data_IF_574075004371
#
_entry.id   IF_574075004371
#
_cell.length_a   1.000
_cell.length_b   1.000
_cell.length_c   1.000
_cell.angle_alpha   90.00
_cell.angle_beta   90.00
_cell.angle_gamma   90.00
#
_symmetry.space_group_name_H-M   'P 1'
#
loop_
_entity.id
_entity.type
_entity.pdbx_description
1 polymer ?
#
# COMPACT_ATOMS: atom_id res chain seq x y z
N UNK A 1 71.83 -3.86 29.84
CA UNK A 1 71.63 -4.94 29.77
C UNK A 1 69.78 -5.21 29.38
N UNK A 2 69.59 -5.63 28.30
CA UNK A 2 68.54 -6.26 28.46
C UNK A 2 66.96 -5.17 27.72
N UNK A 3 66.95 -5.43 26.11
CA UNK A 3 66.29 -6.01 25.70
C UNK A 3 64.80 -6.24 26.22
N UNK A 4 63.62 -6.31 26.03
CA UNK A 4 63.22 -6.51 24.54
C UNK A 4 61.81 -5.68 24.19
N UNK A 5 61.24 -5.80 22.73
CA UNK A 5 59.95 -4.90 21.96
C UNK A 5 58.54 -6.15 22.46
N UNK A 6 57.92 -5.35 22.13
CA UNK A 6 56.20 -6.12 21.64
C UNK A 6 55.62 -6.68 22.90
N UNK A 7 54.32 -6.21 23.19
CA UNK A 7 53.09 -7.33 22.96
C UNK A 7 51.86 -6.17 23.30
N UNK A 8 51.33 -5.63 22.45
CA UNK A 8 49.67 -5.45 22.49
C UNK A 8 48.68 -5.88 22.41
N UNK A 9 47.35 -5.78 22.63
CA UNK A 9 46.26 -6.46 22.18
C UNK A 9 46.02 -7.54 22.94
N UNK A 10 45.00 -7.40 24.22
CA UNK A 10 44.42 -8.58 24.60
C UNK A 10 42.98 -8.06 25.20
N UNK A 11 41.41 -8.66 24.58
CA UNK A 11 40.44 -8.56 25.58
C UNK A 11 39.87 -7.31 24.95
N UNK A 12 39.09 -6.98 23.69
CA UNK A 12 37.84 -6.64 23.36
C UNK A 12 37.41 -6.99 21.72
N UNK A 13 37.28 -7.75 21.13
CA UNK A 13 36.86 -8.33 19.49
C UNK A 13 36.88 -9.53 19.52
N UNK A 14 35.95 -10.68 18.64
CA UNK A 14 35.81 -11.94 19.06
C UNK A 14 34.50 -12.55 19.84
N UNK A 15 33.05 -12.16 18.96
CA UNK A 15 32.12 -13.12 18.56
C UNK A 15 31.65 -12.21 17.74
N UNK A 16 32.09 -12.42 16.71
CA UNK A 16 31.16 -12.29 15.68
C UNK A 16 31.37 -12.66 14.35
N UNK A 17 31.32 -13.77 14.05
CA UNK A 17 31.37 -14.95 13.23
C UNK A 17 31.01 -15.89 13.07
N UNK A 18 29.93 -15.98 12.89
CA UNK A 18 28.68 -17.05 12.24
C UNK A 18 29.06 -16.32 10.71
N UNK A 19 29.49 -17.04 9.71
CA UNK A 19 29.36 -17.06 7.68
C UNK A 19 28.03 -16.96 7.78
N UNK A 20 27.58 -16.34 7.27
CA UNK A 20 27.05 -16.10 6.17
C UNK A 20 27.12 -16.17 5.08
N UNK A 21 27.94 -16.55 4.23
CA UNK A 21 28.31 -16.65 2.86
C UNK A 21 27.18 -17.45 2.32
N UNK A 22 26.12 -16.50 1.64
CA UNK A 22 25.34 -16.59 0.34
C UNK A 22 25.64 -15.49 -0.50
N UNK A 23 26.75 -16.33 -1.57
CA UNK A 23 26.45 -15.68 -2.79
C UNK A 23 26.29 -14.11 -3.15
N UNK A 24 27.15 -13.43 -3.49
CA UNK A 24 27.10 -12.28 -4.96
C UNK A 24 26.36 -12.92 -5.83
N UNK A 25 25.00 -11.55 -5.99
CA UNK A 25 25.14 -11.48 -7.25
C UNK A 25 25.31 -9.34 -6.96
N UNK A 26 25.40 -8.92 -8.01
CA UNK A 26 25.80 -7.20 -8.00
C UNK A 26 24.16 -6.81 -7.87
N UNK A 27 23.98 -6.54 -6.59
CA UNK A 27 22.39 -5.83 -6.39
C UNK A 27 23.09 -4.38 -6.35
N UNK A 28 23.04 -3.70 -7.33
CA UNK A 28 22.72 -2.27 -7.38
C UNK A 28 21.81 -1.55 -6.76
N UNK A 29 22.01 -1.12 -5.60
CA UNK A 29 21.09 -0.61 -4.68
C UNK A 29 20.37 0.51 -5.53
N UNK A 30 19.41 0.02 -6.05
CA UNK A 30 18.39 0.82 -6.76
C UNK A 30 17.53 1.61 -5.49
N UNK A 31 17.47 3.20 -6.23
CA UNK A 31 17.12 4.43 -5.79
C UNK A 31 15.23 4.00 -5.92
N UNK A 32 14.60 4.65 -4.73
CA UNK A 32 12.96 4.31 -5.38
C UNK A 32 12.69 4.53 -6.07
N UNK A 33 13.28 5.60 -6.92
CA UNK A 33 12.96 6.29 -7.87
C UNK A 33 13.38 5.56 -9.40
N UNK A 34 14.53 4.49 -9.29
CA UNK A 34 14.62 3.45 -10.03
C UNK A 34 13.26 2.67 -10.17
N UNK A 35 13.20 2.56 -8.71
CA UNK A 35 12.53 1.02 -8.53
C UNK A 35 10.70 1.53 -9.27
N UNK A 36 10.48 2.38 -9.17
CA UNK A 36 9.38 2.98 -9.46
C UNK A 36 9.21 3.40 -11.68
N UNK A 37 10.60 3.89 -11.75
CA UNK A 37 10.80 4.08 -13.09
C UNK A 37 11.02 2.88 -13.94
N UNK A 38 11.15 1.37 -13.34
CA UNK A 38 11.67 -0.22 -13.58
C UNK A 38 10.50 -1.00 -13.68
N UNK A 39 9.92 -0.72 -12.25
CA UNK A 39 8.44 -1.67 -12.38
C UNK A 39 7.47 -1.76 -13.15
N UNK A 40 7.00 -2.77 -13.26
CA UNK A 40 5.95 -3.21 -14.14
C UNK A 40 4.74 -2.38 -13.57
N UNK A 41 3.35 -1.67 -14.20
CA UNK A 41 2.41 -0.71 -13.82
C UNK A 41 1.40 -1.76 -13.51
N UNK A 42 0.45 -1.54 -12.53
CA UNK A 42 -1.17 -2.03 -12.42
C UNK A 42 -1.70 -1.96 -13.22
N UNK A 43 -2.22 -2.85 -14.32
CA UNK A 43 -3.30 -1.91 -15.44
C UNK A 43 -4.65 -2.52 -15.26
N UNK A 44 -4.12 -3.50 -14.17
CA UNK A 44 -5.98 -3.98 -13.82
C UNK A 44 -6.31 -4.81 -12.35
N UNK A 45 -6.90 -4.65 -11.69
CA UNK A 45 -7.27 -5.01 -10.20
C UNK A 45 -8.99 -5.59 -10.62
N UNK A 46 -8.87 -6.51 -9.66
CA UNK A 46 -10.20 -7.12 -9.77
C UNK A 46 -10.49 -7.91 -7.77
N UNK A 47 -11.72 -7.08 -7.48
CA UNK A 47 -12.06 -7.67 -6.32
C UNK A 47 -13.09 -8.79 -6.23
N UNK A 48 -13.24 -9.34 -5.74
CA UNK A 48 -14.47 -10.54 -5.69
C UNK A 48 -15.14 -10.64 -4.16
N UNK A 49 -16.11 -10.36 -3.19
CA UNK A 49 -16.93 -10.34 -2.22
C UNK A 49 -17.84 -11.05 -2.43
N UNK A 50 -17.91 -12.28 -1.81
CA UNK A 50 -19.62 -13.05 -2.57
C UNK A 50 -20.11 -13.34 -3.87
N UNK A 51 -21.11 -12.31 -3.94
CA UNK A 51 -21.94 -12.59 -5.18
C UNK A 51 -21.06 -10.78 -5.81
N UNK A 52 -20.88 -10.15 -5.10
CA UNK A 52 -20.19 -9.16 -5.61
C UNK A 52 -18.92 -9.23 -6.61
N UNK A 53 -18.77 -8.34 -7.30
CA UNK A 53 -17.66 -7.95 -8.63
C UNK A 53 -16.97 -6.40 -8.96
N UNK A 54 -15.90 -5.90 -8.19
CA UNK A 54 -15.54 -4.95 -9.00
C UNK A 54 -14.20 -5.01 -9.09
N UNK A 55 -14.07 -4.03 -10.48
CA UNK A 55 -12.87 -4.16 -11.60
C UNK A 55 -12.69 -2.31 -11.77
N UNK A 56 -11.25 -2.75 -12.01
CA UNK A 56 -10.29 -1.60 -11.78
C UNK A 56 -9.69 -1.77 -13.39
N UNK A 57 -9.24 -0.75 -14.82
CA UNK A 57 -8.62 -1.11 -15.42
C UNK A 57 -8.12 0.52 -15.30
N UNK A 58 -6.81 0.38 -15.45
CA UNK A 58 -5.82 1.39 -15.32
C UNK A 58 -5.12 1.64 -16.63
N UNK A 59 -5.16 2.90 -17.07
CA UNK A 59 -4.04 2.85 -18.56
C UNK A 59 -3.14 4.40 -18.03
N UNK A 60 -2.32 4.39 -18.85
CA UNK A 60 -1.28 4.98 -19.06
C UNK A 60 -0.46 6.18 -19.77
N UNK A 61 -0.52 7.15 -19.51
CA UNK A 61 0.36 7.65 -20.83
C UNK A 61 1.77 7.42 -21.26
N UNK A 62 2.75 7.69 -21.86
CA UNK A 62 3.85 7.55 -22.54
C UNK A 62 5.19 7.60 -21.50
N UNK A 63 4.97 8.34 -21.04
CA UNK A 63 5.31 8.91 -19.54
C UNK A 63 5.38 8.02 -17.96
N UNK A 64 4.29 7.63 -18.36
CA UNK A 64 4.19 6.29 -17.41
C UNK A 64 2.91 7.19 -16.25
N UNK A 65 2.38 8.09 -16.69
CA UNK A 65 1.18 9.11 -15.62
C UNK A 65 0.52 8.28 -15.95
N UNK A 66 -0.70 8.00 -14.61
CA UNK A 66 -1.91 7.53 -15.07
C UNK A 66 -2.92 8.42 -15.75
N UNK A 67 -3.25 8.42 -17.29
CA UNK A 67 -4.27 8.73 -17.49
C UNK A 67 -5.95 8.56 -17.46
N UNK A 68 -6.28 7.29 -17.13
CA UNK A 68 -7.49 7.23 -16.66
C UNK A 68 -7.81 5.90 -16.26
N UNK A 69 -8.65 5.82 -14.84
CA UNK A 69 -9.35 4.57 -14.59
C UNK A 69 -10.61 4.50 -15.02
N UNK A 70 -11.29 3.16 -15.33
CA UNK A 70 -12.42 2.52 -15.59
C UNK A 70 -12.96 1.79 -14.44
N UNK A 71 -14.02 1.97 -13.43
CA UNK A 71 -13.91 1.69 -12.17
C UNK A 71 -15.15 0.86 -13.12
N UNK A 72 -15.99 -0.71 -12.82
CA UNK A 72 -17.11 -1.24 -12.69
C UNK A 72 -17.35 -2.27 -11.41
N UNK A 73 -18.59 -2.53 -11.63
CA UNK A 73 -19.07 -3.41 -11.10
C UNK A 73 -20.24 -4.04 -11.15
N UNK A 74 -20.67 -5.39 -10.79
CA UNK A 74 -21.50 -5.86 -10.45
C UNK A 74 -22.28 -6.37 -9.29
N UNK A 75 -23.51 -6.14 -8.47
CA UNK A 75 -23.98 -6.64 -7.30
C UNK A 75 -24.58 -7.62 -7.21
N UNK A 76 -24.87 -8.27 -6.36
CA UNK A 76 -25.54 -9.28 -6.17
C UNK A 76 -25.45 -10.48 -7.38
N UNK A 77 -24.75 -10.53 -7.91
CA UNK A 77 -24.92 -12.07 -9.33
C UNK A 77 -25.61 -11.13 -10.48
N UNK A 78 -26.04 -9.92 -10.34
CA UNK A 78 -26.71 -9.05 -11.80
C UNK A 78 -25.86 -8.83 -12.88
N UNK A 79 -26.71 -9.27 -13.63
CA UNK A 79 -25.78 -9.16 -15.30
C UNK A 79 -25.67 -7.32 -15.77
N UNK A 80 -25.53 -6.36 -14.97
CA UNK A 80 -26.12 -4.91 -15.43
C UNK A 80 -25.02 -4.45 -15.06
N UNK A 81 -23.55 -4.78 -15.43
CA UNK A 81 -22.35 -4.40 -15.01
C UNK A 81 -22.48 -2.47 -15.44
N UNK A 82 -22.35 -1.95 -13.74
CA UNK A 82 -22.47 -0.58 -13.91
C UNK A 82 -20.72 -0.22 -13.96
N UNK A 83 -20.60 0.83 -14.94
CA UNK A 83 -19.25 1.51 -15.39
C UNK A 83 -19.09 3.07 -14.89
N UNK A 84 -17.67 3.60 -14.10
CA UNK A 84 -17.34 4.64 -14.29
C UNK A 84 -16.13 5.12 -15.17
N UNK A 85 -15.80 6.21 -15.56
CA UNK A 85 -14.65 6.71 -16.09
C UNK A 85 -13.78 7.80 -15.55
N UNK A 86 -12.83 7.60 -15.07
CA UNK A 86 -12.48 8.89 -14.43
C UNK A 86 -10.76 9.10 -15.38
N UNK A 87 -10.84 10.79 -15.82
CA UNK A 87 -9.70 11.01 -16.64
C UNK A 87 -8.99 11.88 -15.67
N UNK A 88 -7.34 11.43 -16.03
CA UNK A 88 -6.33 12.14 -15.41
C UNK A 88 -5.73 13.18 -15.79
N UNK A 89 -5.58 14.40 -15.36
CA UNK A 89 -4.83 15.27 -16.37
C UNK A 89 -3.98 15.82 -14.78
N UNK A 90 -2.69 15.54 -15.55
CA UNK A 90 -0.98 16.30 -14.66
C UNK A 90 -0.66 17.48 -14.89
N UNK A 91 -0.62 18.10 -13.82
CA UNK A 91 0.00 19.85 -14.15
C UNK A 91 1.05 19.63 -13.00
N UNK A 92 2.27 20.84 -12.91
CA UNK A 92 3.04 21.20 -12.29
C UNK A 92 2.27 21.13 -10.38
N UNK A 93 2.69 20.29 -9.61
CA UNK A 93 2.05 19.97 -8.73
C UNK A 93 0.62 19.81 -8.19
N UNK A 94 0.04 19.51 -9.53
CA UNK A 94 -1.12 19.49 -9.49
C UNK A 94 -1.82 18.02 -10.31
N UNK A 95 -3.02 17.19 -9.71
CA UNK A 95 -3.68 16.37 -10.48
C UNK A 95 -4.53 16.26 -10.53
N UNK A 96 -5.55 16.63 -11.86
CA UNK A 96 -7.17 17.21 -11.52
C UNK A 96 -7.44 15.60 -12.34
N UNK A 97 -8.44 15.01 -10.84
CA UNK A 97 -9.18 13.76 -11.94
C UNK A 97 -10.85 13.94 -12.11
N UNK A 98 -11.75 13.94 -13.20
CA UNK A 98 -12.52 14.07 -13.69
C UNK A 98 -13.62 13.03 -14.38
N UNK A 99 -14.72 12.73 -14.09
CA UNK A 99 -15.58 12.16 -14.27
C UNK A 99 -17.29 12.62 -14.54
N UNK A 100 -17.99 11.90 -14.82
CA UNK A 100 -19.73 12.31 -15.25
C UNK A 100 -20.34 12.88 -12.99
N UNK A 101 -19.57 12.46 -12.59
CA UNK A 101 -19.81 12.07 -11.19
C UNK A 101 -19.45 13.82 -10.31
N UNK A 102 -18.07 13.51 -10.26
CA UNK A 102 -16.94 14.67 -9.40
C UNK A 102 -15.67 15.04 -10.24
N UNK A 103 -15.21 15.84 -9.87
CA UNK A 103 -14.05 16.36 -10.07
C UNK A 103 -13.34 16.14 -9.29
N UNK A 104 -11.76 15.97 -8.91
CA UNK A 104 -11.20 15.96 -7.91
C UNK A 104 -9.70 16.56 -8.09
N UNK A 105 -9.18 17.20 -7.17
CA UNK A 105 -7.98 18.06 -7.45
C UNK A 105 -7.10 17.00 -6.25
N UNK A 106 -6.10 16.85 -6.94
CA UNK A 106 -4.62 16.69 -5.75
C UNK A 106 -3.29 17.70 -5.67
N UNK A 107 -3.19 18.33 -4.53
CA UNK A 107 -1.63 19.16 -4.77
C UNK A 107 -0.79 18.72 -4.27
N UNK A 108 -0.07 18.70 -5.02
CA UNK A 108 1.53 17.78 -4.46
C UNK A 108 2.41 18.45 -3.77
N UNK A 109 3.45 17.90 -3.14
CA UNK A 109 4.46 18.93 -2.80
C UNK A 109 5.85 18.76 -3.46
N UNK A 110 6.87 19.38 -3.30
CA UNK A 110 8.28 19.01 -4.05
C UNK A 110 8.84 17.78 -4.39
N UNK A 111 8.34 16.52 -3.11
CA UNK A 111 8.63 15.53 -3.49
C UNK A 111 7.80 14.51 -4.04
N UNK A 112 6.63 14.95 -4.51
CA UNK A 112 5.53 14.84 -6.02
C UNK A 112 4.63 14.15 -4.99
N UNK A 113 4.49 14.19 -2.98
CA UNK A 113 3.67 13.75 -2.37
C UNK A 113 2.14 14.82 -2.49
N UNK A 114 0.99 14.21 -2.13
CA UNK A 114 -0.57 14.68 -2.24
C UNK A 114 -0.30 15.15 -1.00
N UNK A 115 -0.29 16.62 -0.61
CA UNK A 115 -0.89 16.80 0.16
C UNK A 115 -2.51 17.02 0.60
N UNK A 116 -3.13 17.13 0.10
CA UNK A 116 -4.45 17.44 -0.40
C UNK A 116 -5.23 16.91 -1.27
N UNK A 117 -6.28 16.36 -1.20
CA UNK A 117 -7.54 15.84 -1.69
C UNK A 117 -8.69 17.21 -1.45
N UNK A 118 -9.05 17.65 -2.71
CA UNK A 118 -10.47 18.08 -2.69
C UNK A 118 -11.25 18.05 -3.84
N UNK A 119 -12.96 17.84 -3.38
CA UNK A 119 -13.44 17.45 -4.56
C UNK A 119 -14.77 18.46 -4.26
N UNK A 120 -15.11 18.44 -5.64
CA UNK A 120 -16.93 19.41 -5.45
C UNK A 120 -17.50 18.57 -5.02
N UNK A 121 -17.83 17.27 -4.62
CA UNK A 121 -18.93 16.83 -3.85
C UNK A 121 -18.06 15.93 -2.60
N UNK A 122 -19.09 16.14 -1.54
CA UNK A 122 -19.08 15.68 -0.35
C UNK A 122 -19.02 13.78 -0.41
N UNK A 123 -17.91 13.55 -0.34
CA UNK A 123 -17.25 11.57 -0.26
C UNK A 123 -16.28 11.56 0.88
N UNK A 124 -16.14 10.19 1.93
CA UNK A 124 -15.34 10.38 2.95
C UNK A 124 -13.67 10.62 2.38
N UNK A 125 -13.30 11.07 2.07
CA UNK A 125 -11.98 11.68 1.24
C UNK A 125 -12.03 12.75 1.16
N UNK A 126 -13.13 13.28 0.49
CA UNK A 126 -13.33 14.55 -0.46
C UNK A 126 -12.51 16.18 -0.11
N UNK A 127 -11.81 15.74 1.01
CA UNK A 127 -11.85 16.94 2.28
C UNK A 127 -10.28 16.69 2.57
N UNK A 128 -9.56 15.92 2.00
CA UNK A 128 -8.39 15.23 2.53
C UNK A 128 -7.29 16.07 2.87
N UNK A 129 -6.15 15.83 3.94
CA UNK A 129 -5.23 16.63 4.08
C UNK A 129 -3.90 15.25 4.31
N UNK A 130 -3.11 15.16 4.24
CA UNK A 130 -1.73 14.40 4.35
C UNK A 130 -0.65 14.93 4.79
N UNK A 131 0.33 14.12 5.94
CA UNK A 131 1.64 14.54 6.07
C UNK A 131 2.79 13.30 6.35
N UNK A 132 3.53 13.43 6.36
CA UNK A 132 4.56 12.27 6.01
C UNK A 132 6.13 12.40 6.62
N UNK A 133 6.63 11.61 6.96
CA UNK A 133 8.02 11.61 8.06
C UNK A 133 9.18 12.34 6.55
N UNK A 134 10.00 12.03 7.26
CA UNK A 134 11.27 12.67 6.52
C UNK A 134 11.38 11.75 5.43
N UNK A 135 11.38 10.34 5.61
CA UNK A 135 11.40 9.51 4.50
C UNK A 135 10.51 9.13 3.58
N UNK A 136 9.54 10.20 3.32
CA UNK A 136 8.27 10.34 2.71
C UNK A 136 7.39 9.44 2.79
N UNK A 137 7.18 8.65 4.14
CA UNK A 137 6.45 7.66 3.86
C UNK A 137 5.08 8.30 5.03
N UNK A 138 3.68 7.90 4.78
CA UNK A 138 2.42 8.40 5.12
C UNK A 138 2.56 8.37 6.73
N UNK A 139 2.39 9.69 7.34
CA UNK A 139 1.66 9.92 8.89
C UNK A 139 0.30 9.90 9.22
N UNK A 140 0.12 11.25 8.96
CA UNK A 140 -1.40 11.37 8.82
C UNK A 140 -1.92 11.65 7.36
N UNK A 141 -3.43 10.72 7.56
CA UNK A 141 -4.46 11.28 6.33
C UNK A 141 -5.45 11.94 7.14
N UNK A 142 -5.86 12.85 7.39
CA UNK A 142 -7.18 14.03 7.80
C UNK A 142 -8.10 14.04 7.32
N UNK A 143 -9.20 13.88 7.02
CA UNK A 143 -10.43 14.53 6.81
C UNK A 143 -11.19 15.61 7.01
N UNK A 144 -11.19 15.73 8.68
CA UNK A 144 -11.74 16.54 9.88
C UNK A 144 -12.90 15.81 10.38
N UNK A 145 -13.39 14.08 10.03
CA UNK A 145 -13.79 13.09 10.33
C UNK A 145 -13.34 12.65 11.10
N UNK A 146 -12.28 11.47 10.22
CA UNK A 146 -11.45 10.41 10.58
C UNK A 146 -10.12 11.16 10.36
N UNK A 147 -9.18 10.69 11.17
CA UNK A 147 -7.65 10.91 11.26
C UNK A 147 -7.10 9.58 11.43
N UNK A 148 -6.47 8.94 10.09
CA UNK A 148 -5.70 7.59 10.42
C UNK A 148 -4.10 7.81 10.13
N UNK A 149 -3.33 7.71 11.35
CA UNK A 149 -2.05 7.58 12.21
C UNK A 149 -1.23 6.30 12.26
N UNK A 150 -0.42 6.68 11.09
CA UNK A 150 0.60 5.24 10.77
C UNK A 150 1.69 5.70 11.29
N UNK A 151 1.88 4.05 12.17
CA UNK A 151 3.50 3.98 12.58
C UNK A 151 3.93 3.18 11.84
N UNK A 152 5.29 3.35 11.89
CA UNK A 152 6.39 2.74 10.79
C UNK A 152 7.48 1.73 11.82
N UNK A 153 7.69 0.76 11.43
CA UNK A 153 8.93 0.15 11.89
C UNK A 153 9.98 -0.28 10.66
N UNK A 154 11.30 -0.23 10.53
CA UNK A 154 12.09 -1.19 9.42
C UNK A 154 11.19 -1.03 7.99
N UNK A 155 10.61 0.04 7.91
CA UNK A 155 10.00 -0.07 6.22
C UNK A 155 8.46 -0.57 5.92
N UNK A 156 8.05 -1.35 7.58
CA UNK A 156 6.79 -1.78 7.16
C UNK A 156 5.98 -1.06 7.66
N UNK A 157 4.72 -1.48 7.82
CA UNK A 157 3.83 -0.25 8.73
C UNK A 157 3.04 -1.31 9.84
N UNK A 158 3.76 -0.64 11.32
CA UNK A 158 3.16 -1.59 12.19
C UNK A 158 1.68 -1.63 12.92
N UNK A 159 1.61 -0.30 12.49
CA UNK A 159 0.35 0.25 13.26
C UNK A 159 -0.62 1.49 12.77
N UNK A 160 -1.75 1.70 12.56
CA UNK A 160 -2.89 2.42 12.19
C UNK A 160 -3.59 2.70 13.28
N UNK A 161 -3.87 3.84 13.61
CA UNK A 161 -4.73 4.52 14.53
C UNK A 161 -5.64 5.42 13.51
N UNK A 162 -6.67 5.23 14.66
CA UNK A 162 -7.64 6.18 14.24
C UNK A 162 -8.56 6.78 15.68
N UNK A 163 -9.58 7.54 15.35
CA UNK A 163 -10.24 8.14 16.33
C UNK A 163 -10.66 7.60 17.56
N UNK A 164 -11.44 6.07 17.15
CA UNK A 164 -11.85 5.13 17.77
C UNK A 164 -11.44 3.65 17.62
N UNK A 165 -10.70 3.61 16.61
CA UNK A 165 -10.05 2.30 15.93
C UNK A 165 -8.93 2.42 15.99
N UNK A 166 -8.18 1.23 15.70
CA UNK A 166 -6.52 0.57 15.59
C UNK A 166 -6.60 -0.77 15.28
N UNK A 167 -5.78 -0.58 13.74
CA UNK A 167 -4.83 -2.09 13.27
C UNK A 167 -3.62 -1.96 13.42
N UNK A 168 -3.11 -3.35 13.81
CA UNK A 168 -1.93 -3.85 14.26
C UNK A 168 -1.81 -4.50 12.98
N UNK A 169 -0.86 -4.31 12.21
CA UNK A 169 -0.08 -5.09 10.97
C UNK A 169 1.08 -6.35 11.14
N UNK A 170 1.22 -7.45 11.43
CA UNK A 170 2.15 -8.26 11.53
C UNK A 170 2.47 -8.85 9.78
N UNK A 171 3.97 -9.28 9.96
CA UNK A 171 4.18 -9.24 8.57
C UNK A 171 5.23 -10.65 8.53
N UNK A 172 5.35 -11.70 7.82
CA UNK A 172 5.46 -12.89 7.52
C UNK A 172 7.01 -12.66 7.06
N UNK A 173 7.81 -11.66 6.81
CA UNK A 173 8.78 -11.56 5.93
C UNK A 173 8.94 -11.55 4.34
N UNK A 174 7.58 -12.09 4.26
CA UNK A 174 7.34 -12.29 2.50
C UNK A 174 7.56 -10.66 2.16
N UNK A 175 8.14 -10.46 0.95
CA UNK A 175 7.77 -9.25 0.28
C UNK A 175 7.69 -9.56 -1.68
N UNK A 176 7.23 -8.76 -2.62
CA UNK A 176 6.70 -8.68 -3.87
C UNK A 176 7.29 -8.07 -4.38
N UNK A 177 7.61 -8.41 -5.67
CA UNK A 177 8.35 -7.19 -7.05
C UNK A 177 7.38 -6.16 -7.03
N UNK A 178 7.62 -4.73 -7.11
CA UNK A 178 6.27 -3.95 -7.57
C UNK A 178 6.12 -3.06 -6.56
N UNK A 179 4.98 -3.51 -5.72
CA UNK A 179 4.66 -2.66 -4.35
C UNK A 179 2.78 -3.81 -4.40
N UNK A 180 2.73 -3.67 -3.12
CA UNK A 180 1.29 -4.13 -2.93
C UNK A 180 0.18 -3.08 -2.53
N UNK A 181 -0.95 -2.82 -3.62
CA UNK A 181 -2.06 -2.34 -3.82
C UNK A 181 -2.47 -1.74 -2.82
N UNK A 182 -3.45 -2.71 -1.67
CA UNK A 182 -4.31 -3.02 -0.92
C UNK A 182 -4.15 -2.31 0.36
N UNK A 183 -2.60 -1.15 0.65
CA UNK A 183 -2.99 -0.52 1.79
C UNK A 183 -3.52 1.02 1.50
N UNK A 184 -4.38 0.97 0.35
CA UNK A 184 -4.74 2.42 0.09
C UNK A 184 -6.12 2.29 0.37
N UNK A 185 -6.86 3.15 1.29
CA UNK A 185 -7.87 3.16 1.55
C UNK A 185 -8.64 4.87 1.04
N UNK A 186 -7.99 5.73 0.40
CA UNK A 186 -8.14 7.02 0.23
C UNK A 186 -9.17 7.11 -1.28
N UNK A 187 -8.65 6.96 -2.64
CA UNK A 187 -8.35 6.73 -3.31
C UNK A 187 -7.63 6.27 -4.80
N UNK A 188 -8.64 5.90 -5.93
CA UNK A 188 -8.43 5.18 -6.91
C UNK A 188 -7.27 5.08 -7.40
N UNK A 189 -6.77 6.39 -7.59
CA UNK A 189 -5.36 7.01 -7.95
C UNK A 189 -4.20 6.56 -7.72
N UNK A 190 -4.39 5.72 -6.24
CA UNK A 190 -3.19 5.19 -4.92
C UNK A 190 -2.94 3.85 -5.34
N UNK A 191 -3.92 2.84 -6.17
CA UNK A 191 -3.97 1.50 -6.39
C UNK A 191 -2.63 1.37 -7.55
N UNK A 192 -2.32 2.93 -8.40
CA UNK A 192 -1.93 2.73 -9.39
C UNK A 192 -0.77 3.58 -9.15
N UNK A 193 -0.35 4.69 -8.39
CA UNK A 193 0.68 5.33 -7.95
C UNK A 193 0.40 5.11 -6.40
N UNK A 194 1.29 4.26 -5.74
CA UNK A 194 0.86 4.33 -4.11
C UNK A 194 2.18 5.45 -3.40
N UNK A 195 2.83 5.56 -4.66
CA UNK A 195 4.16 6.31 -3.86
C UNK A 195 4.07 7.97 -3.98
N UNK A 196 2.76 8.71 -4.97
CA UNK A 196 1.92 9.28 -4.64
C UNK A 196 1.23 9.92 -3.03
N UNK A 197 1.48 8.80 -2.18
CA UNK A 197 0.89 8.87 -0.85
C UNK A 197 1.92 8.30 0.05
N UNK A 198 2.65 8.12 0.03
CA UNK A 198 3.68 7.74 0.68
C UNK A 198 3.58 5.90 0.91
N UNK A 199 2.78 5.13 0.31
CA UNK A 199 2.15 3.94 1.13
C UNK A 199 2.87 2.87 -0.03
N UNK A 200 3.72 3.24 -0.86
CA UNK A 200 4.40 2.22 -1.98
C UNK A 200 5.13 1.54 -0.86
N UNK A 201 4.82 0.27 -0.86
CA UNK A 201 6.08 -0.86 0.03
C UNK A 201 6.10 -2.37 -0.78
N UNK A 202 6.68 -2.92 -0.25
CA UNK A 202 6.93 -4.37 -0.81
C UNK A 202 6.76 -5.55 0.45
N UNK A 203 6.83 -5.06 1.22
CA UNK A 203 6.60 -5.95 2.56
C UNK A 203 4.61 -6.20 2.21
N UNK A 204 4.58 -7.37 2.14
CA UNK A 204 3.45 -8.12 2.81
C UNK A 204 2.59 -8.48 3.56
N UNK A 205 1.36 -7.93 3.80
CA UNK A 205 0.59 -8.08 5.70
C UNK A 205 0.60 -9.89 5.77
N UNK A 206 0.83 -10.55 6.81
CA UNK A 206 0.55 -11.71 6.62
C UNK A 206 -0.84 -12.04 7.59
N UNK A 207 -0.95 -10.76 8.21
CA UNK A 207 -2.15 -11.00 9.58
C UNK A 207 -2.50 -9.47 9.78
N UNK A 208 -3.56 -8.81 10.21
CA UNK A 208 -3.92 -7.63 10.90
C UNK A 208 -5.36 -7.70 11.70
N UNK A 209 -4.97 -7.35 12.69
CA UNK A 209 -5.69 -7.35 14.04
C UNK A 209 -6.50 -5.64 13.76
N UNK A 210 -7.74 -5.84 13.52
CA UNK A 210 -8.50 -4.47 13.69
C UNK A 210 -9.54 -4.45 14.65
N UNK A 211 -9.33 -3.80 15.76
CA UNK A 211 -10.20 -3.31 16.74
C UNK A 211 -11.46 -1.59 16.47
N UNK A 212 -12.48 -1.50 16.75
CA UNK A 212 -13.16 -0.96 16.75
C UNK A 212 -14.21 -1.16 17.76
N UNK A 213 -14.06 0.12 19.03
CA UNK A 213 -14.63 -0.03 20.47
C UNK A 213 -15.16 -1.50 20.97
N UNK A 214 -16.15 -2.37 20.58
CA UNK A 214 -16.20 -3.58 21.44
C UNK A 214 -15.91 -4.85 19.97
N UNK A 215 -15.96 -4.08 18.65
CA UNK A 215 -15.86 -5.16 17.68
C UNK A 215 -14.26 -5.47 17.66
N UNK A 216 -14.28 -7.08 17.42
CA UNK A 216 -12.66 -6.83 17.39
C UNK A 216 -13.05 -7.80 15.63
N UNK A 217 -11.68 -7.68 14.25
CA UNK A 217 -12.03 -8.43 13.48
C UNK A 217 -10.44 -8.61 13.20
N UNK A 218 -10.32 -9.73 12.40
CA UNK A 218 -8.81 -9.86 12.34
C UNK A 218 -8.30 -10.66 11.00
N UNK A 219 -7.92 -10.44 10.16
CA UNK A 219 -7.78 -10.42 8.48
C UNK A 219 -6.44 -11.62 8.51
N UNK A 220 -7.01 -12.08 7.70
CA UNK A 220 -5.98 -13.33 7.25
C UNK A 220 -5.29 -12.81 5.81
N UNK A 221 -3.91 -12.67 5.27
CA UNK A 221 -3.49 -12.32 3.84
C UNK A 221 -2.98 -14.05 3.11
N UNK A 222 -3.15 -14.20 2.00
CA UNK A 222 -2.42 -15.15 1.30
C UNK A 222 -2.14 -14.85 -0.10
N UNK A 223 -0.91 -15.22 -0.90
CA UNK A 223 -1.00 -14.62 -1.72
C UNK A 223 -0.16 -15.77 -2.98
N UNK A 224 -0.22 -15.41 -4.00
CA UNK A 224 -0.11 -15.94 -5.48
C UNK A 224 0.81 -14.66 -6.10
N UNK A 225 1.46 -15.23 -6.52
CA UNK A 225 2.82 -14.23 -7.80
C UNK A 225 2.84 -14.85 -9.27
N UNK A 226 3.22 -14.04 -9.49
CA UNK A 226 3.65 -14.29 -10.96
C UNK A 226 4.68 -15.01 -11.43
N UNK A 227 5.10 -15.16 -12.70
CA UNK A 227 6.84 -15.88 -13.03
C UNK A 227 7.09 -14.46 -12.27
N UNK A 228 7.43 -13.38 -12.76
CA UNK A 228 8.82 -12.09 -12.39
C UNK A 228 8.29 -12.12 -10.74
N UNK A 229 7.41 -12.51 -10.47
CA UNK A 229 7.78 -12.11 -8.46
C UNK A 229 6.48 -11.07 -7.92
N UNK A 230 5.66 -10.42 -9.05
CA UNK A 230 4.46 -9.66 -8.47
C UNK A 230 3.75 -10.30 -8.46
N UNK A 231 2.83 -9.75 -7.54
CA UNK A 231 1.63 -10.39 -6.57
C UNK A 231 0.61 -10.28 -7.63
N UNK A 232 -0.04 -11.82 -8.14
CA UNK A 232 -1.11 -11.95 -9.21
C UNK A 232 -2.32 -12.04 -8.73
N UNK A 233 -2.73 -12.78 -7.23
CA UNK A 233 -3.89 -12.38 -6.48
C UNK A 233 -3.18 -12.36 -4.62
N UNK A 234 -4.50 -11.52 -4.30
CA UNK A 234 -4.54 -11.82 -2.71
C UNK A 234 -5.91 -12.46 -2.36
N UNK A 235 -6.16 -13.14 -1.55
CA UNK A 235 -6.76 -14.22 -0.39
C UNK A 235 -6.87 -13.74 0.50
N UNK A 236 -7.82 -12.31 0.72
CA UNK A 236 -7.59 -11.95 2.77
C UNK A 236 -9.25 -12.64 2.95
N UNK A 237 -9.26 -13.58 4.28
CA UNK A 237 -10.13 -14.25 5.26
C UNK A 237 -10.30 -13.07 6.14
N UNK A 238 -11.31 -12.44 6.15
CA UNK A 238 -11.77 -12.10 7.18
C UNK A 238 -12.89 -12.60 8.67
N UNK A 239 -12.53 -12.46 9.67
CA UNK A 239 -12.69 -13.01 10.58
C UNK A 239 -13.33 -12.10 12.14
N UNK A 240 -14.64 -11.86 12.10
CA UNK A 240 -15.03 -10.87 12.68
C UNK A 240 -15.84 -11.56 13.96
N UNK A 241 -15.35 -11.27 15.31
CA UNK A 241 -15.62 -11.78 16.62
C UNK A 241 -16.53 -10.51 17.67
N UNK A 242 -17.60 -10.55 17.78
CA UNK A 242 -18.60 -10.15 18.18
C UNK A 242 -18.93 -10.59 19.91
N UNK A 243 -19.27 -9.76 20.36
CA UNK A 243 -19.40 -10.16 22.10
C UNK A 243 -20.36 -11.34 22.37
N UNK A 244 -21.30 -12.06 21.81
CA UNK A 244 -22.64 -13.34 21.46
C UNK A 244 -21.96 -13.99 21.41
N UNK A 245 -20.54 -14.21 21.44
CA UNK A 245 -19.66 -15.52 20.53
C UNK A 245 -20.08 -15.63 18.94
N UNK A 246 -20.59 -15.48 18.22
CA UNK A 246 -20.95 -15.30 17.06
C UNK A 246 -19.52 -15.16 16.06
N UNK A 247 -18.98 -15.88 15.49
CA UNK A 247 -17.69 -15.77 14.55
C UNK A 247 -18.12 -15.63 13.21
N UNK A 248 -18.18 -14.47 12.40
CA UNK A 248 -18.62 -14.64 11.41
C UNK A 248 -17.12 -14.69 10.29
N UNK A 249 -17.28 -15.00 9.23
CA UNK A 249 -15.86 -15.19 8.36
C UNK A 249 -16.48 -15.00 7.02
N UNK A 250 -15.64 -14.14 6.34
CA UNK A 250 -15.93 -13.66 5.04
C UNK A 250 -14.86 -13.83 4.13
N UNK A 251 -14.84 -14.09 2.80
CA UNK A 251 -13.50 -14.40 2.21
C UNK A 251 -13.18 -13.08 0.72
N UNK A 252 -12.64 -12.25 0.68
CA UNK A 252 -12.57 -11.75 -0.19
C UNK A 252 -11.24 -11.97 -1.55
N UNK A 253 -11.33 -12.07 -2.62
CA UNK A 253 -10.53 -12.65 -3.87
C UNK A 253 -9.73 -11.00 -4.50
N UNK A 254 -8.27 -10.88 -4.40
CA UNK A 254 -8.25 -9.79 -5.61
C UNK A 254 -7.25 -10.50 -6.53
N UNK A 255 -7.12 -10.04 -8.00
CA UNK A 255 -6.48 -10.24 -8.89
C UNK A 255 -5.72 -8.96 -9.07
N UNK A 256 -4.79 -9.17 -10.11
CA UNK A 256 -3.98 -7.87 -10.08
C UNK A 256 -3.05 -8.42 -11.40
N UNK A 257 -3.26 -7.17 -12.25
CA UNK A 257 -2.57 -7.70 -13.93
C UNK A 257 -1.51 -6.15 -14.13
N UNK A 258 -0.21 -6.49 -14.02
CA UNK A 258 0.84 -5.99 -14.69
C UNK A 258 1.53 -5.93 -15.60
N UNK A 259 1.72 -4.93 -16.24
CA UNK A 259 3.01 -4.59 -17.36
C UNK A 259 3.57 -3.47 -17.13
#
# INVERSE_FOLDING_TARGET
>A
MKTFRLIGIALFAIVMCVNFASCSKDTDILTDNEIIAKSKKLIGMKETEGDNTYIWEFSYDSEGKLSSIIYSFDLYGGSNRQQQVTHYTWRSFTIIAESDYQTRTYTLDENNLVKTIRSDKETDWSNAQFSYNSSNQLLVADNGTYSNKYTWENDEISKINSNDSYSNIIYSGKTCKGYFPLYNYYDDIFYAHPELIGLRNLQLPEREFYKYKDSQIEFEYSYIFDEDGYVESCTMVRTEKNLSNNSNTSTTIFTFKWE
#
